data_IF_500041663518
#
_entry.id   IF_500041663518
#
_cell.length_a   1.000
_cell.length_b   1.000
_cell.length_c   1.000
_cell.angle_alpha   90.00
_cell.angle_beta   90.00
_cell.angle_gamma   90.00
#
_symmetry.space_group_name_H-M   'P 1'
#
loop_
_entity.id
_entity.type
_entity.pdbx_description
1 polymer ?
#
# COMPACT_ATOMS: atom_id res chain seq x y z
N UNK A 1 11.75 10.02 -6.18
CA UNK A 1 10.80 9.15 -5.11
C UNK A 1 9.47 8.81 -6.60
N UNK A 2 9.45 7.51 -7.04
CA UNK A 2 8.68 7.19 -8.19
C UNK A 2 7.35 7.32 -7.14
N UNK A 3 6.39 7.87 -7.53
CA UNK A 3 4.81 7.92 -7.18
C UNK A 3 4.06 7.23 -8.22
N UNK A 4 3.43 6.31 -7.20
CA UNK A 4 2.58 5.27 -7.94
C UNK A 4 1.54 5.98 -8.38
N UNK A 5 1.15 5.96 -9.86
CA UNK A 5 -0.25 6.56 -10.81
C UNK A 5 -1.47 6.17 -10.31
N UNK A 6 -1.51 5.81 -9.32
CA UNK A 6 -2.92 4.88 -8.59
C UNK A 6 -4.22 6.12 -8.50
N UNK A 7 -3.99 7.32 -7.97
CA UNK A 7 -4.59 8.98 -8.18
C UNK A 7 -5.36 8.60 -9.29
N UNK A 8 -5.03 8.46 -10.82
CA UNK A 8 -5.98 8.77 -11.76
C UNK A 8 -6.75 7.13 -12.21
N UNK A 9 -6.18 6.06 -11.54
CA UNK A 9 -6.84 5.20 -11.54
C UNK A 9 -8.17 5.08 -10.11
N UNK A 10 -7.74 5.68 -9.24
CA UNK A 10 -8.53 5.71 -8.20
C UNK A 10 -10.12 7.19 -8.94
N UNK A 11 -9.25 7.80 -9.15
CA UNK A 11 -10.75 8.43 -9.74
C UNK A 11 -11.56 7.65 -10.79
N UNK A 12 -10.57 7.20 -11.56
CA UNK A 12 -11.72 6.25 -12.64
C UNK A 12 -12.65 5.51 -12.57
N UNK A 13 -12.15 4.73 -11.13
CA UNK A 13 -12.70 4.05 -10.68
C UNK A 13 -13.54 4.38 -9.84
N UNK A 14 -13.68 6.01 -9.80
CA UNK A 14 -15.22 6.46 -8.68
C UNK A 14 -15.86 7.05 -9.32
N UNK A 15 -15.42 7.48 -10.63
CA UNK A 15 -16.05 8.05 -12.09
C UNK A 15 -17.04 7.64 -12.56
N UNK A 16 -15.88 6.15 -13.37
CA UNK A 16 -16.72 5.25 -13.76
C UNK A 16 -17.01 4.18 -13.18
N UNK A 17 -17.00 3.55 -11.88
CA UNK A 17 -17.39 2.43 -11.33
C UNK A 17 -18.85 2.39 -11.26
N UNK A 18 -19.74 2.14 -12.57
CA UNK A 18 -21.36 2.06 -12.92
C UNK A 18 -22.47 1.39 -11.98
N UNK A 19 -21.86 0.23 -11.40
CA UNK A 19 -21.91 -0.40 -10.52
C UNK A 19 -21.04 -0.93 -9.11
N UNK A 20 -22.52 -1.04 -8.32
CA UNK A 20 -21.28 -1.06 -6.94
C UNK A 20 -20.70 -2.10 -6.65
N UNK A 21 -20.72 -3.56 -7.07
CA UNK A 21 -19.69 -4.50 -7.09
C UNK A 21 -18.45 -3.77 -7.95
N UNK A 22 -18.67 -3.35 -9.39
CA UNK A 22 -17.21 -2.67 -9.89
C UNK A 22 -16.35 -2.18 -9.30
N UNK A 23 -16.98 -0.79 -8.29
CA UNK A 23 -16.71 -0.12 -7.63
C UNK A 23 -15.83 -0.29 -6.43
N UNK A 24 -16.20 -1.38 -5.74
CA UNK A 24 -15.85 -2.40 -5.19
C UNK A 24 -14.93 -2.79 -4.78
N UNK A 25 -14.84 -3.82 -6.19
CA UNK A 25 -13.16 -4.46 -6.57
C UNK A 25 -12.40 -3.37 -6.58
N UNK A 26 -13.08 -2.37 -7.72
CA UNK A 26 -11.59 -1.17 -8.05
C UNK A 26 -10.85 -0.62 -7.02
N UNK A 27 -11.55 -0.73 -5.88
CA UNK A 27 -10.95 -0.11 -4.68
C UNK A 27 -9.86 -1.18 -3.78
N UNK A 28 -10.37 -2.27 -3.67
CA UNK A 28 -9.73 -3.36 -2.99
C UNK A 28 -8.53 -3.58 -4.29
N UNK A 29 -8.47 -3.46 -5.28
CA UNK A 29 -7.22 -3.70 -6.05
C UNK A 29 -6.82 -2.39 -6.41
N UNK A 30 -7.01 -1.20 -5.80
CA UNK A 30 -5.82 -0.07 -5.69
C UNK A 30 -5.25 -0.50 -4.37
N UNK A 31 -5.77 -0.78 -3.59
CA UNK A 31 -5.55 -1.24 -2.20
C UNK A 31 -4.63 -2.25 -2.00
N UNK A 32 -4.60 -3.17 -3.08
CA UNK A 32 -3.98 -4.52 -3.18
C UNK A 32 -2.65 -4.15 -3.47
N UNK A 33 -2.63 -2.81 -4.74
CA UNK A 33 -1.30 -2.49 -5.33
C UNK A 33 -0.46 -1.71 -4.07
N UNK A 34 -1.28 -0.40 -4.13
CA UNK A 34 -0.55 0.20 -2.49
C UNK A 34 0.36 -0.90 -1.09
N UNK A 35 -0.05 -1.78 -0.82
CA UNK A 35 0.31 -2.55 0.02
C UNK A 35 1.62 -3.19 -1.01
N UNK A 36 1.25 -4.03 -1.67
CA UNK A 36 2.57 -4.71 -2.64
C UNK A 36 3.81 -3.73 -2.76
N UNK A 37 3.31 -2.69 -3.31
CA UNK A 37 4.23 -1.31 -3.65
C UNK A 37 5.70 -1.01 -2.48
N UNK A 38 4.11 -0.78 -1.35
CA UNK A 38 5.32 -0.41 -0.05
C UNK A 38 5.53 -1.69 0.46
N UNK A 39 5.37 -2.93 0.46
CA UNK A 39 6.37 -3.93 0.73
C UNK A 39 7.43 -4.37 -0.01
N UNK A 40 7.42 -4.18 -1.30
CA UNK A 40 8.15 -4.03 -2.51
C UNK A 40 9.04 -2.73 -1.84
N UNK A 41 8.95 -1.61 -1.63
CA UNK A 41 10.23 -0.76 -1.05
C UNK A 41 10.87 -1.45 0.25
N UNK A 42 9.65 -1.62 1.41
CA UNK A 42 10.33 -2.00 2.48
C UNK A 42 11.32 -3.29 2.21
N UNK A 43 11.23 -4.38 0.98
CA UNK A 43 11.87 -5.49 1.17
C UNK A 43 12.98 -5.01 0.26
N UNK A 44 12.95 -4.26 -0.46
CA UNK A 44 14.49 -3.61 -1.42
C UNK A 44 15.40 -3.18 -0.13
N UNK A 45 14.86 -1.83 0.79
CA UNK A 45 15.65 -1.58 1.51
C UNK A 45 16.14 -2.19 2.78
N UNK A 46 15.31 -3.51 3.14
CA UNK A 46 15.70 -4.95 3.98
C UNK A 46 16.75 -5.04 3.46
N UNK A 47 16.74 -6.13 2.55
CA UNK A 47 17.74 -6.27 1.68
C UNK A 47 18.89 -6.15 1.72
N UNK A 48 19.15 -4.39 1.05
CA UNK A 48 20.51 -3.56 1.30
C UNK A 48 20.74 -3.29 2.93
N UNK A 49 19.81 -3.87 3.72
CA UNK A 49 20.57 -3.60 5.77
C UNK A 49 21.54 -4.97 5.93
N UNK A 50 22.06 -4.27 6.72
CA UNK A 50 23.07 -5.26 7.34
C UNK A 50 22.36 -6.45 8.41
N UNK A 51 22.68 -7.41 8.50
CA UNK A 51 22.10 -8.28 9.83
C UNK A 51 21.85 -7.89 11.12
N UNK A 52 22.62 -7.36 11.29
CA UNK A 52 22.80 -6.69 12.80
C UNK A 52 21.19 -5.60 13.02
N UNK A 53 21.01 -4.75 11.84
CA UNK A 53 20.37 -3.69 11.89
C UNK A 53 19.00 -4.25 11.08
N UNK A 54 18.65 -5.47 10.66
CA UNK A 54 17.35 -5.86 10.20
C UNK A 54 16.62 -6.24 11.29
N UNK A 55 16.43 -6.65 12.11
CA UNK A 55 15.54 -6.49 13.75
C UNK A 55 15.17 -5.36 13.52
N UNK A 56 15.88 -4.07 13.93
CA UNK A 56 15.10 -2.45 13.74
C UNK A 56 14.55 -2.11 12.26
N UNK A 57 14.63 -2.83 11.44
CA UNK A 57 14.00 -2.34 9.99
C UNK A 57 12.66 -3.10 10.14
N UNK A 58 12.12 -4.26 10.88
CA UNK A 58 11.13 -5.47 11.41
C UNK A 58 10.58 -4.86 12.13
N UNK A 59 10.94 -4.38 13.07
CA UNK A 59 10.20 -3.92 14.13
C UNK A 59 9.68 -2.43 13.67
N UNK A 60 10.50 -1.53 12.43
CA UNK A 60 9.49 -0.49 12.14
C UNK A 60 8.07 -0.56 10.74
N UNK A 61 8.65 -1.81 10.08
CA UNK A 61 7.14 -2.20 9.61
C UNK A 61 6.08 -2.70 10.39
N UNK A 62 6.68 -3.34 11.23
CA UNK A 62 5.49 -4.02 12.10
C UNK A 62 5.01 -3.02 13.20
N UNK A 63 5.12 -1.44 13.61
CA UNK A 63 4.94 -0.66 14.22
C UNK A 63 3.78 0.18 13.04
N UNK A 64 4.37 0.10 11.56
CA UNK A 64 3.40 0.95 10.75
C UNK A 64 2.14 -0.70 10.41
N UNK A 65 2.42 -1.37 10.50
CA UNK A 65 1.50 -2.44 10.15
C UNK A 65 0.32 -2.19 11.67
N UNK A 66 1.25 -2.21 12.41
CA UNK A 66 -0.39 -1.81 13.85
C UNK A 66 -0.80 -0.55 13.72
N UNK A 67 -0.44 0.79 13.06
CA UNK A 67 -1.01 1.67 13.05
C UNK A 67 -2.99 1.23 12.15
N UNK A 68 -3.66 0.74 12.76
CA UNK A 68 -4.72 0.55 12.25
C UNK A 68 -5.08 1.85 11.08
N UNK A 69 -5.43 1.09 10.02
CA UNK A 69 -6.18 2.35 8.87
C UNK A 69 -7.10 2.89 9.19
N UNK A 70 -7.01 4.22 9.59
CA UNK A 70 -7.77 5.27 10.56
C UNK A 70 -8.56 5.11 9.32
N UNK A 71 -10.61 4.77 9.88
CA UNK A 71 -11.65 4.57 9.20
C UNK A 71 -12.09 5.76 8.34
N UNK A 72 -11.70 5.68 7.24
CA UNK A 72 -12.39 7.06 6.76
C UNK A 72 -13.93 7.34 7.15
N UNK A 73 -13.62 8.52 7.69
CA UNK A 73 -14.96 9.16 8.37
C UNK A 73 -14.76 10.14 6.87
#
# INVERSE_FOLDING_TARGET
>A
MTRLPLDHVEHAVETHGSARPVRALGKRLIQAVRTFWRFSQFYGEYQSTPPWERHAKLAQMGNHAAQPSKPLQ
#
